data_IF_155617760820
#
_entry.id   IF_155617760820
#
_cell.length_a   1.000
_cell.length_b   1.000
_cell.length_c   1.000
_cell.angle_alpha   90.00
_cell.angle_beta   90.00
_cell.angle_gamma   90.00
#
_symmetry.space_group_name_H-M   'P 1'
#
loop_
_entity.id
_entity.type
_entity.pdbx_description
1 polymer ?
#
# COMPACT_ATOMS: atom_id res chain seq x y z
N UNK A 1 13.00 0.02 -8.61
CA UNK A 1 14.00 -0.07 -7.61
C UNK A 1 13.10 0.72 -6.52
N UNK A 2 13.38 0.67 -5.35
CA UNK A 2 13.00 0.89 -3.96
C UNK A 2 12.20 2.97 -3.67
N UNK A 3 12.78 3.55 -4.63
CA UNK A 3 13.05 5.12 -4.39
C UNK A 3 12.94 5.83 -5.79
N UNK A 4 12.13 5.25 -6.82
CA UNK A 4 12.17 6.47 -8.12
C UNK A 4 10.98 7.15 -7.80
N UNK A 5 11.29 8.38 -8.19
CA UNK A 5 9.77 9.29 -8.20
C UNK A 5 8.50 8.89 -8.27
N UNK A 6 8.32 7.98 -8.70
CA UNK A 6 6.58 7.09 -8.56
C UNK A 6 6.03 6.98 -7.32
N UNK A 7 7.32 6.94 -6.29
CA UNK A 7 6.26 6.65 -5.09
C UNK A 7 5.83 7.58 -4.63
N UNK A 8 4.91 7.94 -4.24
CA UNK A 8 3.61 8.71 -3.87
C UNK A 8 4.24 9.38 -2.45
N UNK A 9 4.88 9.00 -2.06
CA UNK A 9 5.23 9.22 -0.15
C UNK A 9 6.12 10.61 -0.32
N UNK A 10 6.76 11.52 -1.79
CA UNK A 10 7.57 12.18 -1.74
C UNK A 10 6.56 13.40 -1.61
N UNK A 11 5.53 13.35 -2.55
CA UNK A 11 4.31 13.92 -2.10
C UNK A 11 3.60 14.56 -1.40
N UNK A 12 3.45 13.52 -0.13
CA UNK A 12 2.93 13.16 1.02
C UNK A 12 2.93 14.68 1.48
N UNK A 13 3.99 15.47 2.17
CA UNK A 13 4.15 16.76 2.84
C UNK A 13 3.18 18.29 2.21
N UNK A 14 2.83 17.82 0.93
CA UNK A 14 2.00 18.99 0.00
C UNK A 14 0.79 18.55 0.27
N UNK A 15 -0.08 17.26 0.76
CA UNK A 15 -1.42 17.34 0.67
C UNK A 15 -2.18 17.74 2.18
N UNK A 16 -3.40 18.02 2.16
CA UNK A 16 -4.36 18.93 3.20
C UNK A 16 -4.34 17.25 3.95
N UNK A 17 -5.18 17.70 4.99
CA UNK A 17 -5.21 16.51 6.04
C UNK A 17 -6.48 15.57 5.83
N UNK A 18 -7.13 16.29 5.13
CA UNK A 18 -8.27 15.58 4.62
C UNK A 18 -8.22 14.12 3.54
N UNK A 19 -7.04 14.31 2.85
CA UNK A 19 -6.86 13.74 1.90
C UNK A 19 -5.51 13.10 1.94
N UNK A 20 -4.70 12.88 3.34
CA UNK A 20 -3.40 12.50 4.10
C UNK A 20 -4.30 11.03 4.15
N UNK A 21 -5.32 10.66 4.96
CA UNK A 21 -5.66 8.88 4.25
C UNK A 21 -5.60 8.03 3.18
N UNK A 22 -5.90 9.00 2.05
CA UNK A 22 -6.36 8.28 0.88
C UNK A 22 -5.06 8.24 0.09
N UNK A 23 -4.31 9.35 0.10
CA UNK A 23 -2.68 9.40 0.34
C UNK A 23 -1.74 7.97 0.65
N UNK A 24 -2.09 7.64 2.24
CA UNK A 24 -1.71 6.35 2.74
C UNK A 24 -1.89 5.10 2.05
N UNK A 25 -3.06 5.02 1.80
CA UNK A 25 -3.91 3.66 0.85
C UNK A 25 -3.27 4.25 -0.45
N UNK A 26 -2.95 5.04 -0.84
CA UNK A 26 -1.84 4.73 -2.45
C UNK A 26 -0.73 3.97 -2.07
N UNK A 27 -0.10 4.93 -0.79
CA UNK A 27 1.65 4.88 -1.16
C UNK A 27 1.70 3.05 -1.12
N UNK A 28 0.89 3.01 0.42
CA UNK A 28 0.70 1.20 0.34
C UNK A 28 0.46 0.40 -0.85
N UNK A 29 -0.80 0.99 -1.23
CA UNK A 29 -0.78 0.03 -2.86
C UNK A 29 0.46 -0.25 -3.89
N UNK A 30 0.87 0.95 -3.38
CA UNK A 30 2.07 1.42 -5.20
C UNK A 30 3.44 0.33 -3.90
N UNK A 31 3.47 0.08 -3.28
CA UNK A 31 4.19 -0.91 -2.96
C UNK A 31 3.79 -2.17 -3.00
N UNK A 32 2.37 -2.45 -3.52
CA UNK A 32 2.55 -4.06 -3.67
C UNK A 32 3.05 -4.77 -4.52
N UNK A 33 3.89 -4.48 -5.62
CA UNK A 33 4.85 -5.05 -6.90
C UNK A 33 5.75 -5.24 -5.73
N UNK A 34 6.49 -4.95 -4.75
CA UNK A 34 7.43 -4.90 -3.68
C UNK A 34 7.23 -6.43 -2.59
N UNK A 35 6.00 -6.39 -2.73
CA UNK A 35 5.51 -7.96 -1.32
C UNK A 35 6.06 -9.13 -2.12
N UNK A 36 5.70 -9.67 -3.47
CA UNK A 36 6.07 -10.74 -3.68
C UNK A 36 7.36 -11.12 -3.56
N UNK A 37 8.24 -10.04 -3.92
CA UNK A 37 9.95 -10.51 -3.95
C UNK A 37 10.61 -10.53 -1.98
N UNK A 38 9.04 -9.82 -1.59
CA UNK A 38 9.74 -9.88 0.42
C UNK A 38 8.96 -11.24 0.62
N UNK A 39 8.00 -12.10 0.12
CA UNK A 39 7.26 -13.07 0.30
C UNK A 39 8.03 -14.45 -0.39
N UNK A 40 8.20 -14.38 -1.59
CA UNK A 40 9.30 -15.02 -2.00
C UNK A 40 10.90 -15.23 -1.57
N UNK A 41 11.15 -14.15 -0.82
CA UNK A 41 12.44 -13.82 -0.68
C UNK A 41 13.56 -13.97 -1.91
N UNK A 42 13.00 -13.91 -2.88
CA UNK A 42 13.60 -14.22 -3.75
C UNK A 42 13.62 -13.13 -5.10
N UNK A 43 14.67 -12.95 -6.05
CA UNK A 43 14.63 -11.72 -7.20
C UNK A 43 13.45 -12.30 -8.58
N UNK A 44 12.51 -12.89 -8.16
CA UNK A 44 11.46 -13.25 -9.30
C UNK A 44 10.37 -12.65 -8.90
N UNK A 45 9.38 -12.10 -10.01
CA UNK A 45 8.21 -11.43 -10.08
C UNK A 45 7.10 -12.00 -11.27
N UNK A 46 6.77 -13.08 -10.82
CA UNK A 46 6.11 -13.71 -11.60
C UNK A 46 4.61 -12.64 -11.99
N UNK A 47 3.73 -12.89 -10.54
CA UNK A 47 2.68 -12.35 -10.95
C UNK A 47 2.10 -10.41 -10.58
N UNK A 48 3.38 -9.78 -9.90
CA UNK A 48 3.58 -8.58 -9.30
C UNK A 48 3.45 -7.32 -10.43
N UNK A 49 3.86 -7.73 -11.27
CA UNK A 49 4.35 -6.50 -12.44
C UNK A 49 2.84 -6.96 -13.47
N UNK A 50 2.51 -7.63 -13.52
CA UNK A 50 0.79 -8.01 -14.10
C UNK A 50 0.31 -6.99 -13.17
N UNK A 51 -1.07 -6.19 -14.76
CA UNK A 51 -2.35 -5.67 -13.82
C UNK A 51 -3.20 -6.36 -13.01
N UNK A 52 -3.20 -7.33 -13.38
CA UNK A 52 -4.18 -8.26 -12.11
C UNK A 52 -3.23 -8.61 -11.06
N UNK A 53 -2.01 -8.06 -10.96
CA UNK A 53 -1.31 -9.16 -9.41
C UNK A 53 -1.06 -7.54 -8.69
N UNK A 54 -0.88 -6.60 -8.77
CA UNK A 54 -1.18 -5.00 -9.08
C UNK A 54 -2.49 -4.75 -8.30
N UNK A 55 -3.32 -4.88 -9.02
CA UNK A 55 -4.65 -4.85 -8.21
C UNK A 55 -5.42 -5.95 -6.51
N UNK A 56 -4.88 -7.26 -7.58
CA UNK A 56 -4.97 -8.45 -5.76
C UNK A 56 -4.44 -8.24 -4.99
N UNK A 57 -2.97 -7.74 -4.79
CA UNK A 57 -1.99 -7.56 -3.83
C UNK A 57 -2.43 -6.05 -3.57
N UNK A 58 -2.46 -5.08 -4.42
CA UNK A 58 -2.68 -3.73 -3.80
C UNK A 58 -4.05 -3.91 -2.86
N UNK A 59 -5.34 -4.40 -3.39
CA UNK A 59 -6.26 -4.16 -2.94
C UNK A 59 -6.40 -5.05 -1.50
N UNK A 60 -6.05 -6.25 -1.39
CA UNK A 60 -6.12 -7.63 -0.32
C UNK A 60 -4.90 -6.63 0.66
N UNK A 61 -4.19 -6.28 0.30
CA UNK A 61 -2.92 -5.27 1.73
C UNK A 61 -3.99 -3.81 2.08
N UNK A 62 -4.12 -2.96 1.15
CA UNK A 62 -5.14 -1.89 1.59
C UNK A 62 -6.98 -2.74 2.24
N UNK A 63 -7.24 -3.52 2.21
CA UNK A 63 -8.29 -3.75 2.57
C UNK A 63 -8.13 -4.64 4.25
N UNK A 64 -7.01 -5.08 4.43
CA UNK A 64 -6.40 -5.38 5.83
C UNK A 64 -6.24 -4.68 6.35
N UNK A 65 -5.41 -3.07 5.86
CA UNK A 65 -5.04 -2.27 6.37
C UNK A 65 -6.33 -1.13 7.23
N UNK A 66 -7.10 -1.09 5.93
CA UNK A 66 -8.75 -0.55 6.54
C UNK A 66 -9.00 -0.82 7.17
N UNK A 67 -9.03 -2.28 7.36
CA UNK A 67 -9.56 -3.23 8.63
C UNK A 67 -9.36 -3.14 10.13
N UNK A 68 -7.54 -3.45 10.26
CA UNK A 68 -7.20 -2.92 11.17
C UNK A 68 -7.30 -1.60 11.52
N UNK A 69 -7.48 -0.56 11.18
CA UNK A 69 -7.94 0.52 11.31
C UNK A 69 -8.72 0.52 11.72
N UNK A 70 -10.26 0.58 11.36
CA UNK A 70 -11.74 0.52 11.98
C UNK A 70 -11.20 -0.19 13.18
N UNK A 71 -10.71 -1.45 13.22
CA UNK A 71 -10.90 -2.26 14.60
C UNK A 71 -9.81 -1.14 15.70
N UNK A 72 -8.84 -0.59 15.81
CA UNK A 72 -8.08 0.39 16.54
C UNK A 72 -8.73 1.44 16.97
N UNK A 73 -9.66 2.02 15.87
CA UNK A 73 -10.24 3.02 15.87
C UNK A 73 -11.88 2.85 16.73
N UNK A 74 -12.43 1.64 16.81
CA UNK A 74 -13.06 0.75 17.47
C UNK A 74 -12.95 0.31 18.89
N UNK A 75 -11.50 0.25 19.20
CA UNK A 75 -11.17 0.05 20.93
C UNK A 75 -10.89 1.25 20.82
N UNK A 76 -10.93 2.22 20.49
CA UNK A 76 -9.93 3.47 21.25
C UNK A 76 -11.51 4.33 21.48
N UNK A 77 -13.00 3.22 20.99
CA UNK A 77 -13.48 4.45 21.30
C UNK A 77 -14.68 3.86 22.52
N UNK A 78 -13.94 2.32 23.27
CA UNK A 78 -14.62 1.80 24.43
C UNK A 78 -13.65 1.53 25.51
#
# INVERSE_FOLDING_TARGET
MLFTFAHPTIILPCYKQAHLFLMTVFIIASMSPIFEYFIRMAVESDVSHHIIGILLFGFAINSLYCFSLILHYSRSLN
#
